data_IF_989768981508
#
_entry.id   IF_989768981508
#
_cell.length_a   1.000
_cell.length_b   1.000
_cell.length_c   1.000
_cell.angle_alpha   90.00
_cell.angle_beta   90.00
_cell.angle_gamma   90.00
#
_symmetry.space_group_name_H-M   'P 1'
#
loop_
_entity.id
_entity.type
_entity.pdbx_description
1 polymer ?
#
# COMPACT_ATOMS: atom_id res chain seq x y z
N UNK A 1 7.06 -11.64 20.88
CA UNK A 1 6.34 -11.28 19.60
C UNK A 1 6.40 -11.49 18.14
N UNK A 2 6.81 -11.39 17.41
CA UNK A 2 6.69 -11.03 16.27
C UNK A 2 6.29 -10.03 15.64
N UNK A 3 6.96 -8.68 15.20
CA UNK A 3 6.73 -7.80 14.45
C UNK A 3 6.22 -7.71 13.25
N UNK A 4 4.57 -7.24 13.48
CA UNK A 4 3.98 -7.07 12.39
C UNK A 4 4.79 -6.01 11.14
N UNK A 5 4.50 -6.47 9.94
CA UNK A 5 4.87 -5.74 8.87
C UNK A 5 4.23 -5.35 7.90
N UNK A 6 4.10 -3.97 7.14
CA UNK A 6 2.58 -3.43 6.30
C UNK A 6 3.12 -4.03 4.98
N UNK A 7 2.18 -4.36 4.35
CA UNK A 7 2.07 -4.75 2.72
C UNK A 7 0.63 -4.13 2.19
N UNK A 8 1.48 -3.73 1.00
CA UNK A 8 0.51 -3.11 -0.05
C UNK A 8 0.27 -4.25 -1.13
N UNK A 9 -1.11 -4.60 -1.63
CA UNK A 9 -1.91 -5.21 -2.65
C UNK A 9 -2.71 -4.12 -4.15
N UNK A 10 -2.25 -4.47 -4.87
CA UNK A 10 -2.96 -4.29 -5.64
C UNK A 10 -3.97 -5.27 -6.43
N UNK A 11 -5.15 -5.11 -6.44
CA UNK A 11 -5.97 -6.09 -6.59
C UNK A 11 -6.76 -5.89 -7.91
N UNK A 12 -6.46 -6.40 -8.81
CA UNK A 12 -7.22 -5.97 -10.09
C UNK A 12 -8.58 -5.83 -10.13
N UNK A 13 -9.00 -4.45 -10.65
CA UNK A 13 -10.63 -4.38 -10.24
C UNK A 13 -10.65 -3.40 -8.87
N UNK A 14 -9.95 -3.14 -8.06
CA UNK A 14 -9.47 -2.19 -7.42
C UNK A 14 -9.02 -1.18 -7.72
N UNK A 15 -9.54 0.34 -7.48
CA UNK A 15 -9.29 1.35 -8.10
C UNK A 15 -8.34 1.89 -7.43
N UNK A 16 -8.08 1.30 -6.23
CA UNK A 16 -6.99 1.77 -4.83
C UNK A 16 -5.68 0.70 -4.44
N UNK A 17 -4.53 0.61 -4.12
CA UNK A 17 -4.04 -0.07 -3.09
C UNK A 17 -4.63 -0.09 -2.35
N UNK A 18 -4.14 -1.26 -1.93
CA UNK A 18 -5.09 -1.45 -0.25
C UNK A 18 -3.69 -2.45 0.84
N UNK A 19 -3.79 -1.99 1.47
CA UNK A 19 -3.01 -2.01 2.80
C UNK A 19 -2.89 -3.31 4.31
N UNK A 20 -2.48 -3.87 4.11
CA UNK A 20 -2.67 -5.17 5.04
C UNK A 20 -1.43 -5.46 5.84
N UNK A 21 -1.81 -6.14 7.36
CA UNK A 21 -0.59 -6.05 8.56
C UNK A 21 -0.16 -7.42 8.55
N UNK A 22 0.78 -7.95 8.34
CA UNK A 22 1.12 -9.43 8.50
C UNK A 22 2.47 -9.57 9.35
N UNK A 23 2.28 -10.84 9.80
CA UNK A 23 4.00 -11.20 10.09
C UNK A 23 4.77 -11.13 9.40
N UNK A 24 4.23 -11.88 7.78
CA UNK A 24 4.96 -12.25 6.64
C UNK A 24 3.78 -12.21 5.48
N UNK A 25 4.70 -12.44 4.33
CA UNK A 25 3.51 -12.14 2.76
C UNK A 25 2.44 -13.00 3.22
N UNK A 26 2.46 -14.37 3.12
CA UNK A 26 1.06 -15.31 3.83
C UNK A 26 0.19 -14.57 4.73
N UNK A 27 0.67 -14.22 6.00
CA UNK A 27 0.01 -13.82 7.06
C UNK A 27 -0.86 -12.59 6.38
N UNK A 28 -0.40 -11.77 5.66
CA UNK A 28 -1.05 -10.45 4.34
C UNK A 28 -1.90 -10.92 3.37
N UNK A 29 -1.85 -12.02 2.39
CA UNK A 29 -2.49 -12.68 1.98
C UNK A 29 -3.51 -13.36 2.53
N UNK A 30 -3.60 -13.89 3.22
CA UNK A 30 -4.50 -14.45 4.47
C UNK A 30 -5.39 -13.61 5.23
N UNK A 31 -4.99 -12.49 5.48
CA UNK A 31 -5.96 -11.01 5.92
C UNK A 31 -6.35 -10.73 4.42
N UNK A 32 -6.04 -10.12 3.53
CA UNK A 32 -6.61 -9.62 1.79
C UNK A 32 -7.57 -10.72 1.88
N UNK A 33 -7.33 -12.28 1.95
CA UNK A 33 -8.39 -13.10 1.49
C UNK A 33 -9.65 -12.94 2.11
N UNK A 34 -9.52 -12.77 3.83
CA UNK A 34 -10.74 -12.76 4.46
C UNK A 34 -11.27 -11.17 4.56
N UNK A 35 -10.61 -10.28 4.12
CA UNK A 35 -11.21 -8.71 3.89
C UNK A 35 -11.82 -9.12 2.66
N UNK A 36 -11.50 -9.47 1.62
CA UNK A 36 -12.21 -9.62 0.06
C UNK A 36 -13.13 -10.88 -0.08
N UNK A 37 -13.69 -11.43 1.23
CA UNK A 37 -14.64 -12.90 1.62
C UNK A 37 -14.18 -13.81 0.17
N UNK A 38 -12.88 -14.21 -0.16
CA UNK A 38 -12.63 -15.26 -1.35
C UNK A 38 -11.62 -15.84 -0.75
N UNK A 39 -11.93 -17.40 -1.64
CA UNK A 39 -11.02 -17.78 -1.21
C UNK A 39 -9.66 -18.44 -1.68
N UNK A 40 -9.62 -17.57 -2.97
CA UNK A 40 -7.81 -17.12 -3.68
C UNK A 40 -8.41 -15.80 -4.34
N UNK A 41 -7.34 -14.76 -4.23
CA UNK A 41 -7.18 -13.63 -4.46
C UNK A 41 -7.51 -13.82 -5.98
N UNK A 42 -7.92 -12.58 -6.42
CA UNK A 42 -8.24 -12.28 -8.19
C UNK A 42 -6.51 -12.83 -8.83
N UNK A 43 -6.44 -13.42 -9.99
CA UNK A 43 -5.21 -13.43 -10.45
C UNK A 43 -4.66 -12.19 -11.10
N UNK A 44 -3.33 -11.93 -11.19
CA UNK A 44 -2.89 -10.85 -11.66
C UNK A 44 -2.65 -9.50 -10.35
N UNK A 45 -3.08 -9.98 -8.94
CA UNK A 45 -2.96 -9.40 -7.42
C UNK A 45 -1.69 -9.44 -7.35
N UNK A 46 -1.02 -8.16 -6.93
CA UNK A 46 0.72 -8.37 -6.54
C UNK A 46 0.29 -7.43 -5.46
N UNK A 47 1.43 -8.20 -4.59
CA UNK A 47 1.61 -7.72 -3.37
C UNK A 47 3.15 -7.57 -3.10
N UNK A 48 3.23 -6.23 -2.06
CA UNK A 48 4.89 -5.60 -2.39
C UNK A 48 4.94 -5.82 -0.38
N UNK A 49 6.04 -5.82 0.21
CA UNK A 49 6.29 -5.02 1.38
C UNK A 49 6.29 -3.78 1.32
N UNK A 50 5.50 -3.17 2.40
CA UNK A 50 5.15 -1.73 2.19
C UNK A 50 6.87 -1.19 3.09
N UNK A 51 7.60 -0.76 2.21
CA UNK A 51 8.89 -0.50 2.66
C UNK A 51 8.50 0.52 2.81
N UNK A 52 9.39 1.62 4.17
CA UNK A 52 9.65 2.33 4.76
C UNK A 52 10.48 3.20 4.05
N UNK A 53 11.40 3.09 2.91
CA UNK A 53 11.88 3.29 2.23
C UNK A 53 11.59 4.18 0.81
N UNK A 54 10.32 2.94 0.42
CA UNK A 54 9.76 3.77 -0.86
C UNK A 54 8.52 4.69 -0.07
N UNK A 55 8.11 4.88 1.31
CA UNK A 55 7.53 5.76 1.62
C UNK A 55 7.88 7.21 1.97
N UNK A 56 9.25 6.94 2.27
CA UNK A 56 10.28 8.18 2.20
C UNK A 56 10.55 8.49 1.01
N UNK A 57 10.76 7.94 0.00
CA UNK A 57 11.11 8.79 -1.25
C UNK A 57 9.33 9.33 -1.82
N UNK A 58 8.69 8.81 -1.61
CA UNK A 58 7.26 8.98 -2.33
C UNK A 58 7.17 10.61 -1.30
N UNK A 59 7.16 10.69 -0.11
CA UNK A 59 6.97 11.88 0.42
C UNK A 59 8.33 12.66 0.43
N UNK A 60 9.25 12.71 0.11
CA UNK A 60 10.32 13.40 -0.63
C UNK A 60 10.08 14.27 -2.20
N UNK A 61 9.52 13.04 -2.68
CA UNK A 61 9.42 13.46 -4.35
C UNK A 61 8.09 14.46 -4.13
N UNK A 62 7.13 13.81 -3.34
CA UNK A 62 5.56 15.02 -3.28
C UNK A 62 5.99 16.38 -2.93
N UNK A 63 7.01 16.41 -1.58
CA UNK A 63 7.71 17.50 -0.88
C UNK A 63 8.61 18.31 -1.90
N UNK A 64 9.15 17.50 -2.73
CA UNK A 64 9.65 18.74 -3.52
C UNK A 64 9.33 19.23 -4.60
N UNK A 65 7.73 18.40 -5.35
CA UNK A 65 6.97 18.71 -6.60
C UNK A 65 6.04 19.75 -5.27
N UNK A 66 6.09 19.64 -4.52
CA UNK A 66 5.15 21.33 -3.91
C UNK A 66 5.92 22.40 -3.52
N UNK A 67 7.08 21.64 -3.33
CA UNK A 67 8.38 23.46 -3.35
C UNK A 67 8.37 23.85 -4.95
N UNK A 68 8.40 22.88 -5.91
CA UNK A 68 8.59 23.85 -7.35
C UNK A 68 7.41 23.87 -7.92
N UNK A 69 6.20 24.05 -7.43
CA UNK A 69 4.83 24.40 -8.64
C UNK A 69 4.57 25.27 -7.33
N UNK A 70 4.25 25.25 -6.09
CA UNK A 70 3.83 26.97 -4.80
C UNK A 70 2.56 26.17 -5.27
N UNK A 71 1.94 24.77 -5.44
CA UNK A 71 0.51 23.89 -4.94
C UNK A 71 0.96 23.48 -3.44
N UNK A 72 0.21 24.50 -2.62
CA UNK A 72 0.59 23.66 -1.13
C UNK A 72 -0.15 22.42 -0.80
N UNK A 73 0.11 21.56 -0.29
CA UNK A 73 -0.12 19.91 0.36
C UNK A 73 -1.22 19.25 0.39
N UNK A 74 -2.44 20.53 0.89
CA UNK A 74 -3.67 20.11 1.24
C UNK A 74 -4.53 20.30 -0.08
N UNK A 75 -4.13 20.22 -1.17
CA UNK A 75 -4.85 19.79 -2.23
C UNK A 75 -4.18 18.66 -3.16
N UNK A 76 -3.77 17.58 -2.51
CA UNK A 76 -3.36 16.39 -3.07
C UNK A 76 -3.84 15.01 -2.10
N UNK A 77 -4.96 15.34 -1.24
CA UNK A 77 -5.75 14.49 -0.39
C UNK A 77 -7.57 14.88 0.16
N UNK A 78 -7.84 15.07 -1.71
CA UNK A 78 -9.18 15.25 -1.55
C UNK A 78 -9.87 14.23 -2.48
#
# INVERSE_FOLDING_TARGET
MRASKKFKFFIPGCMSYMEFYGTDEKDARDAARSWLGVKRLPRGTFVEPYDQKSAEFIRKSNEQLVKGTGLFTTDLYF
#
